data_IF_712824997414
#
_entry.id   IF_712824997414
#
_cell.length_a   1.000
_cell.length_b   1.000
_cell.length_c   1.000
_cell.angle_alpha   90.00
_cell.angle_beta   90.00
_cell.angle_gamma   90.00
#
_symmetry.space_group_name_H-M   'P 1'
#
loop_
_entity.id
_entity.type
_entity.pdbx_description
1 polymer ?
#
# COMPACT_ATOMS: atom_id res chain seq x y z
N UNK A 1 29.84 9.60 22.49
CA UNK A 1 30.02 10.17 21.52
C UNK A 1 28.56 10.02 20.66
N UNK A 2 27.75 10.88 20.29
CA UNK A 2 26.28 10.26 20.45
C UNK A 2 25.57 9.70 18.79
N UNK A 3 24.37 9.16 19.15
CA UNK A 3 23.95 8.28 17.92
C UNK A 3 22.61 8.68 18.29
N UNK A 4 22.06 9.84 17.20
CA UNK A 4 20.87 10.27 16.42
C UNK A 4 19.37 10.76 17.12
N UNK A 5 19.57 11.58 17.73
CA UNK A 5 18.14 11.86 17.97
C UNK A 5 16.84 12.06 16.79
N UNK A 6 17.06 11.95 15.52
CA UNK A 6 16.32 12.83 14.77
C UNK A 6 15.97 11.69 13.90
N UNK A 7 15.88 10.31 13.82
CA UNK A 7 15.34 9.27 12.68
C UNK A 7 13.69 9.91 12.47
N UNK A 8 13.02 10.03 13.24
CA UNK A 8 11.41 10.63 13.17
C UNK A 8 11.38 12.01 12.79
N UNK A 9 12.07 13.08 12.83
CA UNK A 9 11.88 14.27 12.44
C UNK A 9 12.19 14.24 10.87
N UNK A 10 13.40 13.14 10.22
CA UNK A 10 13.99 12.73 8.99
C UNK A 10 12.80 12.30 8.19
N UNK A 11 11.69 11.27 8.77
CA UNK A 11 10.56 10.66 8.11
C UNK A 11 9.45 11.46 8.27
N UNK A 12 9.24 12.28 9.25
CA UNK A 12 8.39 13.53 9.26
C UNK A 12 8.24 15.00 7.99
N UNK A 13 10.02 14.93 7.88
CA UNK A 13 10.13 15.86 6.63
C UNK A 13 10.02 15.18 5.33
N UNK A 14 9.92 13.90 5.31
CA UNK A 14 9.85 13.00 3.98
C UNK A 14 8.51 12.89 3.62
N UNK A 15 7.47 13.08 4.80
CA UNK A 15 6.35 12.75 4.53
C UNK A 15 5.46 13.89 4.45
N UNK A 16 6.15 15.01 4.46
CA UNK A 16 5.52 16.67 4.54
C UNK A 16 5.48 16.93 3.11
N UNK A 17 7.40 16.58 2.48
CA UNK A 17 7.93 16.85 1.37
C UNK A 17 7.17 16.16 -0.25
N UNK A 18 6.06 15.00 0.75
CA UNK A 18 5.66 13.78 -0.29
C UNK A 18 3.54 13.62 0.06
N UNK A 19 3.58 15.18 0.73
CA UNK A 19 2.05 14.98 1.41
C UNK A 19 1.21 14.91 0.02
N UNK A 20 1.11 15.90 -0.54
CA UNK A 20 0.59 16.45 -2.10
C UNK A 20 0.17 14.81 -2.88
N UNK A 21 1.52 13.67 -2.89
CA UNK A 21 1.40 13.10 -3.78
C UNK A 21 1.02 11.57 -3.05
N UNK A 22 1.04 11.26 -1.63
CA UNK A 22 0.51 10.74 -1.03
C UNK A 22 -0.93 10.46 -0.82
N UNK A 23 -1.65 11.79 -1.11
CA UNK A 23 -3.24 11.99 -0.95
C UNK A 23 -3.52 11.54 -2.34
N UNK A 24 -2.85 11.94 -3.15
CA UNK A 24 -3.08 11.73 -4.59
C UNK A 24 -3.38 10.06 -4.81
N UNK A 25 -2.33 9.58 -4.27
CA UNK A 25 -2.09 7.91 -4.44
C UNK A 25 -3.13 7.27 -3.58
N UNK A 26 -3.60 8.15 -2.18
CA UNK A 26 -4.50 7.32 -1.37
C UNK A 26 -5.74 7.33 -1.81
N UNK A 27 -6.01 8.56 -2.38
CA UNK A 27 -7.51 9.30 -3.02
C UNK A 27 -8.11 7.84 -4.12
N UNK A 28 -7.03 8.03 -4.61
CA UNK A 28 -7.16 7.14 -6.09
C UNK A 28 -7.61 5.33 -5.52
N UNK A 29 -6.56 5.55 -4.60
CA UNK A 29 -6.88 3.85 -3.83
C UNK A 29 -8.18 3.51 -2.91
N UNK A 30 -8.85 4.16 -2.32
CA UNK A 30 -9.87 4.30 -1.39
C UNK A 30 -10.91 4.58 -2.01
N UNK A 31 -10.91 5.64 -3.47
CA UNK A 31 -12.04 6.10 -4.36
C UNK A 31 -12.68 7.50 -3.16
N UNK A 32 -11.73 7.85 -2.39
CA UNK A 32 -12.53 8.84 -1.65
C UNK A 32 -11.32 9.54 -0.79
N UNK A 33 -12.00 10.84 -0.85
CA UNK A 33 -10.50 12.16 -0.09
C UNK A 33 -10.79 12.41 0.83
N UNK A 34 -11.75 11.50 1.53
CA UNK A 34 -12.11 11.61 2.83
C UNK A 34 -11.05 10.99 3.58
N UNK A 35 -11.74 9.15 3.54
CA UNK A 35 -10.40 8.65 3.91
C UNK A 35 -9.02 8.80 3.46
N UNK A 36 -8.53 9.44 2.86
CA UNK A 36 -7.12 9.81 2.39
C UNK A 36 -6.82 10.80 3.38
N UNK A 37 -7.58 12.03 3.57
CA UNK A 37 -7.27 12.66 4.30
C UNK A 37 -6.76 11.93 5.82
N UNK A 38 -7.82 11.16 6.12
CA UNK A 38 -8.09 10.76 8.04
C UNK A 38 -6.64 10.23 7.66
N UNK A 39 -6.48 8.54 6.98
CA UNK A 39 -5.32 7.94 6.80
C UNK A 39 -4.05 8.98 6.97
N UNK A 40 -3.51 10.28 5.80
CA UNK A 40 -2.61 11.07 6.67
C UNK A 40 -2.19 11.54 7.61
N UNK A 41 -3.68 11.85 8.35
CA UNK A 41 -3.97 12.87 9.59
C UNK A 41 -3.00 11.30 10.46
N UNK A 42 -3.55 10.15 10.95
CA UNK A 42 -3.06 8.77 11.54
C UNK A 42 -1.86 8.31 11.22
N UNK A 43 -1.55 8.51 9.25
CA UNK A 43 0.06 8.45 9.32
C UNK A 43 1.26 9.70 10.40
N UNK A 44 0.43 11.08 10.45
CA UNK A 44 1.53 11.85 10.79
C UNK A 44 0.99 11.64 12.03
N UNK A 45 0.13 11.26 13.11
CA UNK A 45 0.31 10.61 14.61
C UNK A 45 1.14 9.46 14.82
N UNK A 46 1.45 8.57 13.76
CA UNK A 46 2.27 7.45 13.74
C UNK A 46 3.55 7.35 13.74
N UNK A 47 3.83 8.58 12.98
CA UNK A 47 5.27 9.05 12.77
C UNK A 47 5.42 9.88 14.29
N UNK A 48 4.78 10.81 14.46
CA UNK A 48 5.09 12.04 16.16
C UNK A 48 5.50 10.87 16.92
N UNK A 49 4.83 9.73 17.43
CA UNK A 49 4.79 8.65 18.38
C UNK A 49 5.59 7.48 18.45
N UNK A 50 6.27 7.59 16.82
CA UNK A 50 7.26 6.38 16.37
C UNK A 50 8.61 7.02 16.71
N UNK A 51 9.18 6.17 18.50
CA UNK A 51 10.79 6.50 18.84
C UNK A 51 11.90 5.99 17.91
N UNK A 52 11.56 4.72 17.55
CA UNK A 52 12.99 4.13 16.55
C UNK A 52 11.81 3.59 15.93
N UNK A 53 12.39 4.10 14.22
CA UNK A 53 11.67 3.80 12.72
C UNK A 53 12.43 2.39 12.97
N UNK A 54 11.91 1.53 11.98
CA UNK A 54 12.50 -0.14 12.19
C UNK A 54 13.75 0.14 11.44
N UNK A 55 15.03 -0.70 12.37
CA UNK A 55 16.18 -0.31 11.65
C UNK A 55 16.57 -1.01 10.36
N UNK A 56 17.11 0.28 9.50
CA UNK A 56 16.92 0.16 8.19
C UNK A 56 15.83 0.22 6.90
N UNK A 57 15.61 1.64 7.56
CA UNK A 57 14.49 1.83 6.32
C UNK A 57 15.65 2.60 5.34
N UNK A 58 15.61 1.97 4.45
CA UNK A 58 16.79 2.01 3.14
C UNK A 58 16.03 3.08 2.34
N UNK A 59 15.26 2.81 2.17
CA UNK A 59 13.71 4.19 1.50
C UNK A 59 12.45 4.60 2.30
N UNK A 60 12.84 5.62 2.24
CA UNK A 60 11.78 6.70 3.51
C UNK A 60 10.47 6.66 2.60
N UNK A 61 10.70 6.71 1.47
CA UNK A 61 9.10 7.25 0.40
C UNK A 61 8.16 5.20 0.28
N UNK A 62 9.25 4.46 0.30
CA UNK A 62 8.29 3.24 -0.25
C UNK A 62 8.05 2.64 1.37
N UNK A 63 8.36 3.36 2.57
CA UNK A 63 8.43 3.06 3.89
C UNK A 63 6.87 3.94 3.69
N UNK A 64 6.98 5.17 3.72
CA UNK A 64 5.42 6.29 3.91
C UNK A 64 4.16 5.36 3.19
N UNK A 65 4.70 5.27 1.97
CA UNK A 65 3.44 4.97 1.12
C UNK A 65 2.80 3.72 1.33
N UNK A 66 4.54 2.48 1.97
CA UNK A 66 2.94 1.48 2.64
C UNK A 66 2.47 1.63 3.84
N UNK A 67 3.12 2.71 5.08
CA UNK A 67 2.25 2.63 6.09
C UNK A 67 0.98 3.26 5.93
N UNK A 68 1.17 4.61 5.40
CA UNK A 68 -0.28 5.27 5.11
C UNK A 68 -1.38 4.40 4.12
N UNK A 69 -0.67 3.79 3.12
CA UNK A 69 -1.33 2.99 2.46
C UNK A 69 -2.36 1.47 3.12
N UNK A 70 -1.21 1.19 3.88
CA UNK A 70 -1.84 0.38 4.88
C UNK A 70 -3.41 0.97 5.91
N UNK A 71 -2.95 2.37 6.57
CA UNK A 71 -3.89 2.73 7.13
C UNK A 71 -4.80 3.04 6.30
N UNK A 72 -4.90 3.68 4.96
CA UNK A 72 -5.85 3.70 4.20
C UNK A 72 -6.91 2.77 3.80
N UNK A 73 -6.28 1.20 3.58
CA UNK A 73 -7.40 0.51 3.62
C UNK A 73 -7.96 0.03 4.84
N UNK A 74 -7.23 -0.16 6.25
CA UNK A 74 -7.73 -0.19 7.16
C UNK A 74 -9.22 1.03 7.41
N UNK A 75 -8.95 2.31 7.29
CA UNK A 75 -10.19 3.08 7.51
C UNK A 75 -11.17 2.51 6.51
N UNK A 76 -10.78 2.44 4.79
CA UNK A 76 -11.78 1.97 4.04
C UNK A 76 -12.07 0.69 4.30
N UNK A 77 -11.93 -0.29 5.17
CA UNK A 77 -12.67 -1.73 5.72
C UNK A 77 -13.75 -1.16 6.71
N UNK A 78 -13.28 -0.35 7.85
CA UNK A 78 -13.70 0.02 8.70
C UNK A 78 -14.94 1.14 8.35
N UNK A 79 -15.45 1.50 7.24
CA UNK A 79 -16.29 1.93 6.62
C UNK A 79 -17.30 1.21 5.70
N UNK A 80 -16.19 0.05 5.11
CA UNK A 80 -17.42 -0.26 4.64
C UNK A 80 -18.23 -1.39 4.94
N UNK A 81 -17.45 -1.61 6.22
CA UNK A 81 -18.18 -2.74 7.60
C UNK A 81 -19.50 -2.00 8.31
N UNK A 82 -19.04 -0.77 8.35
CA UNK A 82 -19.93 0.21 9.26
C UNK A 82 -21.29 0.41 7.85
N UNK A 83 -20.97 0.76 6.55
CA UNK A 83 -21.73 1.00 5.50
C UNK A 83 -22.59 -0.26 5.75
N UNK A 84 -21.91 -1.72 5.96
CA UNK A 84 -22.67 -3.15 5.64
C UNK A 84 -23.97 -2.96 6.51
N UNK A 85 -23.01 -2.80 7.82
CA UNK A 85 -24.27 -3.16 8.90
C UNK A 85 -25.19 -1.90 8.38
N UNK A 86 -25.26 -0.67 8.15
CA UNK A 86 -26.14 0.39 7.90
C UNK A 86 -27.32 -0.04 6.46
N UNK A 87 -26.31 -0.49 5.77
CA UNK A 87 -26.63 -1.29 4.38
C UNK A 87 -27.79 -2.26 5.12
N UNK A 88 -28.25 -2.62 5.53
CA UNK A 88 -29.07 -3.70 5.97
C UNK A 88 -30.66 -2.62 5.78
N UNK A 89 -30.38 -1.63 6.13
CA UNK A 89 -31.42 -0.73 5.35
C UNK A 89 -30.48 -0.23 4.03
N UNK A 90 -31.73 -0.29 2.66
CA UNK A 90 -31.14 0.74 1.68
C UNK A 90 -29.99 1.03 0.92
N UNK A 91 -30.28 0.51 -0.32
CA UNK A 91 -29.21 0.52 -1.43
C UNK A 91 -29.13 1.74 -1.87
N UNK A 92 -27.48 2.20 -2.19
CA UNK A 92 -26.82 3.00 -3.10
C UNK A 92 -25.19 2.12 -3.65
N UNK A 93 -25.14 2.39 -4.79
CA UNK A 93 -23.89 2.28 -5.44
C UNK A 93 -23.70 3.31 -6.31
N UNK A 94 -23.17 4.15 -6.40
CA UNK A 94 -22.47 5.47 -7.14
C UNK A 94 -21.38 5.88 -7.04
N UNK A 95 -20.78 5.64 -8.41
CA UNK A 95 -19.53 6.50 -9.24
C UNK A 95 -17.88 6.05 -8.65
N UNK A 96 -17.50 5.52 -9.59
CA UNK A 96 -16.26 5.21 -9.68
C UNK A 96 -15.48 6.36 -10.75
N UNK A 97 -15.12 7.50 -10.08
CA UNK A 97 -13.98 8.61 -11.62
C UNK A 97 -13.03 8.17 -12.19
N UNK A 98 -12.73 7.94 -13.24
CA UNK A 98 -11.43 8.32 -13.79
C UNK A 98 -10.48 8.97 -13.88
N UNK A 99 -9.10 8.65 -12.95
CA UNK A 99 -8.14 9.82 -13.05
C UNK A 99 -6.96 9.41 -13.62
N UNK A 100 -6.94 9.00 -14.78
CA UNK A 100 -5.27 8.72 -15.54
C UNK A 100 -4.06 9.81 -15.52
N UNK A 101 -3.15 9.63 -14.99
CA UNK A 101 -2.01 10.47 -15.15
C UNK A 101 -1.30 10.48 -16.66
N UNK A 102 -0.60 11.51 -16.62
CA UNK A 102 0.06 12.27 -17.91
C UNK A 102 1.43 11.78 -18.73
N UNK A 103 1.04 12.15 -20.36
CA UNK A 103 1.93 11.00 -20.91
C UNK A 103 3.37 11.30 -21.15
N UNK A 104 4.15 12.05 -19.97
CA UNK A 104 5.55 12.36 -20.08
C UNK A 104 6.32 11.12 -19.68
N UNK A 105 5.59 10.46 -18.55
CA UNK A 105 5.34 9.50 -18.13
C UNK A 105 5.30 7.98 -18.18
N UNK A 106 4.83 8.37 -19.87
CA UNK A 106 4.19 6.78 -20.49
C UNK A 106 5.73 5.91 -21.18
N UNK A 107 6.45 6.23 -21.19
CA UNK A 107 7.62 5.75 -22.20
C UNK A 107 8.34 4.72 -20.93
N UNK A 108 9.02 5.53 -20.11
CA UNK A 108 9.87 4.71 -18.84
C UNK A 108 9.03 3.76 -18.13
N UNK A 109 7.65 4.26 -17.98
CA UNK A 109 7.21 3.26 -17.24
C UNK A 109 6.39 1.97 -18.07
N UNK A 110 6.31 2.05 -19.09
CA UNK A 110 5.99 1.01 -20.38
C UNK A 110 7.07 -0.46 -19.75
N UNK A 111 8.26 0.17 -20.10
CA UNK A 111 9.12 -1.22 -20.03
C UNK A 111 9.02 -1.57 -18.34
N UNK A 112 9.13 -1.14 -17.31
CA UNK A 112 9.12 -1.54 -16.07
C UNK A 112 7.54 -2.11 -15.90
N UNK A 113 6.73 -1.33 -15.86
CA UNK A 113 5.48 -2.25 -16.18
C UNK A 113 5.37 -3.60 -16.78
N UNK A 114 5.73 -3.33 -17.79
CA UNK A 114 6.37 -4.76 -19.11
C UNK A 114 7.16 -6.11 -18.26
N UNK A 115 8.13 -5.43 -17.50
CA UNK A 115 9.07 -6.39 -16.86
C UNK A 115 8.45 -6.82 -15.85
N UNK A 116 7.52 -5.84 -15.00
CA UNK A 116 7.00 -6.11 -13.21
C UNK A 116 5.66 -6.97 -13.71
N UNK A 117 4.95 -7.41 -14.96
CA UNK A 117 4.29 -7.81 -15.55
C UNK A 117 4.84 -9.08 -15.81
N UNK A 118 5.48 -9.32 -16.73
CA UNK A 118 6.80 -10.73 -16.81
C UNK A 118 6.83 -11.07 -15.33
N UNK A 119 7.39 -10.48 -14.22
CA UNK A 119 7.77 -11.14 -13.03
C UNK A 119 6.78 -11.50 -12.57
N UNK A 120 5.53 -10.77 -12.24
CA UNK A 120 3.97 -11.55 -11.67
C UNK A 120 3.96 -12.67 -12.40
N UNK A 121 4.00 -12.49 -13.93
CA UNK A 121 3.56 -13.95 -14.94
C UNK A 121 4.07 -15.41 -14.38
N UNK A 122 5.48 -15.19 -14.18
CA UNK A 122 6.91 -15.95 -13.62
C UNK A 122 6.89 -16.37 -11.78
N UNK A 123 5.96 -15.54 -11.37
CA UNK A 123 5.63 -16.23 -10.08
C UNK A 123 4.48 -17.53 -9.75
N UNK A 124 4.80 -18.70 -9.25
CA UNK A 124 3.92 -19.42 -8.48
C UNK A 124 2.52 -18.75 -8.32
N UNK A 125 1.62 -19.89 -8.64
CA UNK A 125 0.14 -19.31 -8.32
C UNK A 125 -0.35 -18.52 -6.92
N UNK A 126 0.01 -19.01 -5.68
CA UNK A 126 -0.30 -19.01 -4.92
C UNK A 126 0.39 -17.54 -4.05
N UNK A 127 2.03 -17.36 -4.19
CA UNK A 127 2.64 -16.37 -4.38
C UNK A 127 2.10 -15.23 -5.11
N UNK A 128 1.64 -15.35 -6.32
CA UNK A 128 1.04 -14.31 -6.93
C UNK A 128 -0.20 -13.69 -6.65
N UNK A 129 -1.10 -14.78 -6.45
CA UNK A 129 -2.23 -14.81 -6.26
C UNK A 129 -2.29 -13.78 -4.72
N UNK A 130 -1.03 -14.11 -3.75
CA UNK A 130 -1.58 -13.22 -2.54
C UNK A 130 -0.58 -12.05 -2.29
N UNK A 131 0.00 -11.51 -3.54
CA UNK A 131 0.67 -10.50 -3.94
C UNK A 131 -0.29 -9.55 -4.51
N UNK A 132 -1.20 -10.20 -5.43
CA UNK A 132 -2.26 -9.42 -5.88
C UNK A 132 -3.57 -8.89 -4.83
N UNK A 133 -4.12 -10.11 -4.20
CA UNK A 133 -4.89 -9.65 -3.23
C UNK A 133 -4.67 -8.82 -1.90
N UNK A 134 -3.09 -8.60 -1.77
CA UNK A 134 -2.92 -7.76 -0.72
C UNK A 134 -2.29 -6.31 -1.61
N UNK A 135 -2.67 -6.21 -2.39
CA UNK A 135 -1.72 -5.26 -3.66
C UNK A 135 -2.66 -4.20 -4.33
N UNK A 136 -3.76 -5.34 -4.99
CA UNK A 136 -5.00 -5.19 -5.70
C UNK A 136 -6.40 -4.84 -4.83
N UNK A 137 -6.60 -5.35 -4.13
CA UNK A 137 -7.67 -5.96 -3.43
C UNK A 137 -7.32 -5.27 -1.75
N UNK A 138 -6.05 -5.04 -1.15
CA UNK A 138 -5.78 -4.37 -0.25
C UNK A 138 -6.58 -5.71 0.63
N UNK A 139 -6.10 -6.45 1.09
CA UNK A 139 -6.40 -7.84 1.84
C UNK A 139 -5.16 -8.12 2.61
N UNK A 140 -5.81 -8.15 4.25
CA UNK A 140 -4.75 -8.37 4.90
C UNK A 140 -4.38 -9.99 5.12
N UNK A 141 -3.21 -10.22 5.99
CA UNK A 141 -2.60 -11.36 5.97
C UNK A 141 -3.81 -12.78 6.21
N UNK A 142 -4.79 -12.47 7.27
CA UNK A 142 -6.34 -13.44 7.98
C UNK A 142 -7.15 -13.59 6.78
N UNK A 143 -7.60 -12.45 6.01
CA UNK A 143 -8.23 -12.84 5.16
C UNK A 143 -7.58 -13.13 3.37
N UNK A 144 -6.47 -13.30 3.07
CA UNK A 144 -6.00 -13.61 2.44
C UNK A 144 -5.51 -15.58 2.69
N UNK A 145 -5.29 -15.66 3.95
CA UNK A 145 -5.00 -17.12 4.52
C UNK A 145 -5.85 -18.06 4.48
N UNK A 146 -7.40 -17.35 4.97
CA UNK A 146 -8.55 -17.84 4.65
C UNK A 146 -9.06 -17.79 3.62
N UNK A 147 -9.17 -17.18 2.21
CA UNK A 147 -9.57 -17.13 0.75
C UNK A 147 -8.10 -17.91 0.13
N UNK A 148 -7.08 -18.37 0.60
CA UNK A 148 -6.37 -18.93 0.33
C UNK A 148 -6.08 -20.52 0.98
N UNK A 149 -6.84 -21.24 1.63
CA UNK A 149 -6.52 -22.08 2.82
C UNK A 149 -5.48 -22.19 3.43
N UNK A 150 -4.81 -21.53 3.48
CA UNK A 150 -3.43 -21.58 4.45
C UNK A 150 -3.33 -20.64 5.52
N UNK A 151 -2.22 -20.50 6.56
CA UNK A 151 -2.31 -19.66 7.77
C UNK A 151 -1.92 -18.24 7.24
N UNK A 152 -2.00 -17.22 8.14
CA UNK A 152 -1.09 -15.80 8.09
C UNK A 152 0.10 -15.92 7.45
N UNK A 153 1.25 -16.92 8.46
CA UNK A 153 2.20 -17.33 8.34
C UNK A 153 2.75 -17.35 7.01
N UNK A 154 1.91 -18.28 6.26
CA UNK A 154 2.21 -19.17 4.85
C UNK A 154 2.29 -17.26 4.16
N UNK A 155 1.34 -17.05 3.82
CA UNK A 155 0.43 -15.62 3.36
C UNK A 155 2.02 -14.73 3.27
N UNK A 156 2.24 -14.72 4.74
CA UNK A 156 3.64 -13.42 4.95
C UNK A 156 4.72 -14.07 3.70
N UNK A 157 5.29 -15.76 3.97
CA UNK A 157 6.13 -15.92 3.32
C UNK A 157 5.72 -16.35 1.81
N UNK A 158 4.70 -16.38 0.82
CA UNK A 158 4.49 -15.99 -0.29
C UNK A 158 4.37 -14.51 -0.60
N UNK A 159 4.14 -13.92 0.25
CA UNK A 159 4.46 -12.05 -0.11
C UNK A 159 5.71 -11.78 0.17
N UNK A 160 6.04 -12.58 0.76
CA UNK A 160 7.76 -12.12 0.75
C UNK A 160 9.06 -12.91 -0.34
N UNK A 161 8.44 -13.95 -0.59
CA UNK A 161 8.97 -14.49 -1.94
C UNK A 161 8.65 -13.79 -3.15
N UNK A 162 6.97 -13.14 -3.07
CA UNK A 162 6.77 -12.87 -4.49
C UNK A 162 7.58 -11.44 -4.92
N UNK A 163 7.43 -10.80 -3.69
CA UNK A 163 8.07 -9.28 -3.47
C UNK A 163 9.69 -9.07 -3.81
N UNK A 164 10.31 -10.24 -3.78
CA UNK A 164 12.00 -10.73 -4.02
C UNK A 164 12.10 -10.86 -4.88
N UNK A 165 11.26 -11.78 -5.65
CA UNK A 165 10.81 -11.65 -7.00
C UNK A 165 10.64 -11.01 -8.51
N UNK A 166 9.64 -10.38 -7.76
CA UNK A 166 9.59 -8.63 -8.54
C UNK A 166 10.61 -7.69 -8.49
N UNK A 167 11.38 -7.34 -7.47
CA UNK A 167 12.02 -6.61 -7.12
C UNK A 167 13.29 -7.10 -8.14
N UNK A 168 13.96 -8.56 -7.55
CA UNK A 168 15.47 -9.08 -8.19
C UNK A 168 14.75 -8.72 -9.57
N UNK A 169 13.94 -9.23 -10.54
CA UNK A 169 13.29 -9.02 -11.86
C UNK A 169 13.75 -7.55 -12.15
N UNK A 170 13.19 -6.41 -11.64
CA UNK A 170 13.42 -5.51 -11.85
C UNK A 170 14.40 -4.50 -11.85
N UNK A 171 15.24 -5.51 -10.83
CA UNK A 171 17.00 -4.78 -10.68
C UNK A 171 17.92 -5.42 -12.06
N UNK A 172 17.62 -6.53 -12.89
CA UNK A 172 17.77 -7.16 -13.78
C UNK A 172 17.80 -6.54 -15.43
N UNK A 173 16.90 -5.40 -15.33
CA UNK A 173 16.82 -4.72 -16.41
C UNK A 173 17.96 -3.55 -16.35
#
# INVERSE_FOLDING_TARGET
MPLAPFASSDLMLAYLGQWRTLRGHLSRRTGSRDLAEEALQETWVRLATMRDPPAGVQDKHAFLLRLAGNIAIDLLRRERRHTARCLSDETLLGEIADHAPSPEAYALHRDELRALVRALLALPAKPRTALLLNRCDGLGHAEIADRLGVSASMVAKYLAQALRHCRDSLRAL
#
